data_IF_097147222351
#
_entry.id   IF_097147222351
#
_cell.length_a   1.000
_cell.length_b   1.000
_cell.length_c   1.000
_cell.angle_alpha   90.00
_cell.angle_beta   90.00
_cell.angle_gamma   90.00
#
_symmetry.space_group_name_H-M   'P 1'
#
loop_
_entity.id
_entity.type
_entity.pdbx_description
1 polymer ?
#
# COMPACT_ATOMS: atom_id res chain seq x y z
N UNK A 1 23.45 -19.62 -2.25
CA UNK A 1 23.35 -20.57 -1.38
C UNK A 1 24.55 -20.51 -0.63
N UNK A 2 24.84 -20.33 0.62
CA UNK A 2 25.87 -21.18 1.32
C UNK A 2 25.33 -21.98 2.29
N UNK A 3 24.52 -22.72 2.56
CA UNK A 3 24.55 -24.14 3.32
C UNK A 3 23.43 -24.37 2.26
N UNK A 4 23.60 -26.07 2.19
CA UNK A 4 22.74 -27.07 2.06
C UNK A 4 21.21 -26.88 2.97
N UNK A 5 20.10 -27.08 2.05
CA UNK A 5 18.68 -26.82 2.79
C UNK A 5 18.94 -27.93 3.90
N UNK A 6 19.11 -28.00 5.39
CA UNK A 6 18.89 -28.68 5.89
C UNK A 6 17.93 -28.86 6.39
N UNK A 7 16.53 -29.39 6.55
CA UNK A 7 15.26 -29.20 7.02
C UNK A 7 15.49 -30.09 8.25
N UNK A 8 15.58 -28.64 9.59
CA UNK A 8 15.59 -29.46 10.81
C UNK A 8 17.16 -29.90 11.09
N UNK A 9 17.76 -29.27 12.05
CA UNK A 9 18.66 -29.34 13.38
C UNK A 9 18.18 -29.73 14.58
N UNK A 10 18.62 -30.43 14.92
CA UNK A 10 18.24 -30.98 16.42
C UNK A 10 18.30 -29.88 17.01
N UNK A 11 17.18 -29.54 18.04
CA UNK A 11 16.98 -28.45 19.03
C UNK A 11 18.00 -29.04 20.26
N UNK A 12 18.70 -29.54 19.96
CA UNK A 12 20.02 -30.16 21.11
C UNK A 12 21.29 -30.01 20.62
N UNK A 13 21.46 -29.56 19.42
CA UNK A 13 22.84 -29.48 18.28
C UNK A 13 23.29 -27.75 18.66
N UNK A 14 24.31 -28.20 19.47
CA UNK A 14 25.45 -26.75 19.43
C UNK A 14 25.03 -26.14 18.77
N UNK A 15 24.46 -24.85 19.02
CA UNK A 15 24.64 -23.20 17.92
C UNK A 15 23.59 -23.46 17.60
N UNK A 16 22.48 -24.19 17.47
CA UNK A 16 21.10 -24.55 16.48
C UNK A 16 20.05 -23.51 16.32
N UNK A 17 20.03 -22.64 17.31
CA UNK A 17 19.49 -21.03 17.58
C UNK A 17 20.11 -20.23 16.82
N UNK A 18 21.63 -20.42 17.01
CA UNK A 18 22.36 -19.09 16.26
C UNK A 18 22.18 -19.65 14.56
N UNK A 19 22.05 -21.06 14.41
CA UNK A 19 21.51 -21.25 12.93
C UNK A 19 20.68 -20.67 12.47
N UNK A 20 19.39 -21.38 13.31
CA UNK A 20 18.28 -20.96 12.74
C UNK A 20 17.65 -19.12 12.40
N UNK A 21 18.71 -18.60 13.80
CA UNK A 21 18.45 -17.05 13.21
C UNK A 21 19.51 -16.37 12.36
N UNK A 22 20.28 -17.05 11.77
CA UNK A 22 21.38 -16.80 10.38
C UNK A 22 20.35 -17.56 9.28
N UNK A 23 19.72 -18.56 9.08
CA UNK A 23 19.08 -18.92 8.04
C UNK A 23 17.57 -17.78 7.74
N UNK A 24 16.99 -17.53 8.92
CA UNK A 24 15.88 -16.59 9.06
C UNK A 24 16.32 -14.41 8.27
N UNK A 25 17.40 -14.42 9.01
CA UNK A 25 18.44 -13.48 8.34
C UNK A 25 18.87 -13.40 6.76
N UNK A 26 18.99 -14.40 6.69
CA UNK A 26 19.76 -14.67 4.70
C UNK A 26 18.42 -14.82 4.31
N UNK A 27 17.46 -15.74 4.59
CA UNK A 27 15.86 -15.47 3.79
C UNK A 27 15.49 -14.37 3.81
N UNK A 28 15.33 -13.57 4.74
CA UNK A 28 14.99 -12.16 5.02
C UNK A 28 15.48 -10.95 3.71
N UNK A 29 16.98 -11.04 3.90
CA UNK A 29 18.35 -10.61 2.99
C UNK A 29 17.92 -11.01 1.57
N UNK A 30 17.62 -11.96 1.14
CA UNK A 30 17.26 -12.57 0.03
C UNK A 30 15.97 -11.91 -0.27
N UNK A 31 15.20 -11.90 0.27
CA UNK A 31 13.65 -11.18 -0.36
C UNK A 31 14.11 -9.51 -0.30
N UNK A 32 14.27 -9.30 0.37
CA UNK A 32 14.88 -7.70 0.15
C UNK A 32 15.64 -7.68 -0.65
N UNK A 33 16.45 -8.02 -0.81
CA UNK A 33 17.38 -7.89 -2.58
C UNK A 33 16.67 -8.17 -3.54
N UNK A 34 15.68 -8.96 -3.54
CA UNK A 34 14.64 -9.75 -5.04
C UNK A 34 14.62 -8.39 -5.80
N UNK A 35 14.92 -8.47 -6.89
CA UNK A 35 14.82 -7.48 -7.71
C UNK A 35 13.06 -7.25 -7.97
N UNK A 36 12.27 -8.18 -7.41
CA UNK A 36 10.84 -7.57 -7.81
C UNK A 36 10.79 -6.55 -6.54
N UNK A 37 11.15 -6.21 -5.11
CA UNK A 37 10.61 -6.29 -4.00
C UNK A 37 10.53 -4.37 -4.12
N UNK A 38 11.56 -3.69 -4.82
CA UNK A 38 11.56 -2.38 -5.05
C UNK A 38 10.03 -1.86 -5.65
N UNK A 39 9.84 -2.91 -6.53
CA UNK A 39 8.44 -2.16 -7.57
C UNK A 39 7.40 -2.88 -6.90
N UNK A 40 6.93 -4.15 -5.91
CA UNK A 40 6.01 -4.31 -5.06
C UNK A 40 6.16 -3.17 -4.11
N UNK A 41 7.03 -2.58 -3.21
CA UNK A 41 7.12 -1.88 -2.29
C UNK A 41 6.53 -0.89 -2.68
N UNK A 42 6.98 0.16 -3.95
CA UNK A 42 6.72 1.08 -4.45
C UNK A 42 5.24 1.28 -5.26
N UNK A 43 4.66 0.65 -5.49
CA UNK A 43 3.09 0.15 -6.18
C UNK A 43 2.61 0.33 -4.95
N UNK A 44 2.48 -0.26 -3.93
CA UNK A 44 1.72 -0.32 -2.59
C UNK A 44 1.95 0.98 -1.53
N UNK A 45 2.77 2.00 -1.54
CA UNK A 45 3.50 3.50 -1.29
C UNK A 45 2.36 4.27 -2.11
N UNK A 46 2.36 4.19 -3.41
CA UNK A 46 1.35 4.78 -4.21
C UNK A 46 0.45 4.59 -3.98
N UNK A 47 -0.25 3.32 -4.21
CA UNK A 47 -1.41 3.12 -3.59
C UNK A 47 -1.86 3.94 -2.70
N UNK A 48 -1.31 3.70 -1.89
CA UNK A 48 -1.83 3.82 -0.05
C UNK A 48 -2.05 5.59 -0.15
N UNK A 49 -0.75 6.44 -0.64
CA UNK A 49 -1.03 7.76 -0.67
C UNK A 49 -1.35 8.49 -1.36
N UNK A 50 -1.49 8.44 -3.03
CA UNK A 50 -1.35 9.24 -4.39
C UNK A 50 -3.08 8.29 -4.72
N UNK A 51 -2.93 7.37 -5.50
CA UNK A 51 -3.70 7.14 -6.41
C UNK A 51 -3.99 5.54 -6.15
N UNK A 52 -5.19 4.52 -6.84
CA UNK A 52 -5.62 3.51 -6.71
C UNK A 52 -5.24 3.17 -8.44
N UNK A 53 -4.77 3.84 -8.80
CA UNK A 53 -4.34 2.87 -10.57
C UNK A 53 -2.82 4.09 -10.84
N UNK A 54 -1.40 3.52 -10.15
CA UNK A 54 -0.60 4.36 -10.84
C UNK A 54 0.20 4.21 -12.23
N UNK A 55 0.82 5.19 -12.44
CA UNK A 55 1.28 4.71 -14.35
C UNK A 55 2.30 4.21 -13.74
N UNK A 56 2.74 3.56 -15.08
CA UNK A 56 4.16 2.63 -15.35
C UNK A 56 5.73 3.30 -14.59
N UNK A 57 5.47 5.01 -14.98
CA UNK A 57 6.63 5.64 -15.07
C UNK A 57 7.04 6.10 -13.38
N UNK A 58 5.45 5.95 -12.67
CA UNK A 58 4.98 6.72 -11.31
C UNK A 58 5.93 5.38 -10.24
N UNK A 59 5.72 4.16 -10.90
CA UNK A 59 5.98 2.71 -10.11
C UNK A 59 7.09 2.88 -10.48
N UNK A 60 8.05 3.44 -11.41
CA UNK A 60 9.37 2.66 -11.91
C UNK A 60 10.12 4.20 -10.93
N UNK A 61 9.82 5.44 -10.98
CA UNK A 61 10.11 6.28 -10.93
C UNK A 61 10.36 5.96 -8.82
N UNK A 62 9.79 5.41 -8.07
CA UNK A 62 9.45 4.84 -7.17
C UNK A 62 10.70 3.98 -6.30
N UNK A 63 10.60 3.26 -7.06
CA UNK A 63 11.30 1.91 -7.28
C UNK A 63 12.55 2.30 -7.33
N UNK A 64 13.19 3.06 -7.96
CA UNK A 64 14.56 3.67 -8.64
C UNK A 64 15.05 4.32 -6.87
N UNK A 65 14.11 5.51 -6.97
CA UNK A 65 14.58 5.77 -5.52
C UNK A 65 14.87 4.94 -4.49
N UNK A 66 14.10 3.95 -4.10
CA UNK A 66 13.88 2.78 -3.06
C UNK A 66 15.12 2.15 -3.34
N UNK A 67 15.80 1.70 -4.46
CA UNK A 67 17.24 1.30 -4.40
C UNK A 67 18.37 2.14 -4.69
N UNK A 68 18.33 3.40 -5.15
CA UNK A 68 19.44 4.33 -4.94
C UNK A 68 19.33 5.06 -3.78
N UNK A 69 18.54 4.99 -2.74
CA UNK A 69 18.37 6.00 -1.95
C UNK A 69 19.01 7.15 -2.23
N UNK A 70 18.02 7.98 -3.12
CA UNK A 70 18.05 9.30 -4.00
C UNK A 70 16.79 9.78 -4.81
N UNK A 71 16.10 10.67 -4.63
CA UNK A 71 15.34 11.10 -5.79
C UNK A 71 15.35 12.85 -6.08
N UNK A 72 15.73 13.28 -6.82
CA UNK A 72 15.42 14.32 -7.83
C UNK A 72 16.80 15.24 -7.18
N UNK A 73 17.59 14.64 -7.47
CA UNK A 73 19.40 15.27 -6.81
C UNK A 73 18.87 15.17 -5.72
N UNK A 74 18.35 14.79 -4.84
CA UNK A 74 18.20 15.05 -2.92
C UNK A 74 18.89 13.48 -3.03
N UNK A 75 20.08 12.90 -2.26
CA UNK A 75 20.77 12.53 -1.48
C UNK A 75 19.89 12.28 0.01
N UNK A 76 19.14 10.45 0.60
CA UNK A 76 18.81 10.91 1.51
C UNK A 76 20.00 9.60 2.54
N UNK A 77 19.72 8.70 2.86
CA UNK A 77 20.73 7.85 3.07
C UNK A 77 21.68 7.03 1.95
N UNK A 78 21.17 7.17 0.51
CA UNK A 78 22.29 6.47 -0.15
C UNK A 78 22.61 5.20 -0.26
N UNK A 79 21.55 4.40 0.15
CA UNK A 79 21.15 3.03 0.13
C UNK A 79 20.40 2.30 0.01
N UNK A 80 20.69 0.99 -1.02
CA UNK A 80 19.57 0.39 -0.76
C UNK A 80 18.10 0.10 0.16
N UNK A 81 16.98 0.27 -0.38
CA UNK A 81 15.91 0.18 0.67
C UNK A 81 15.65 1.49 1.36
N UNK A 82 16.04 2.30 1.09
CA UNK A 82 15.62 3.86 1.69
C UNK A 82 13.94 4.19 1.39
N UNK A 83 13.34 4.17 2.68
CA UNK A 83 11.99 4.77 2.59
C UNK A 83 11.45 6.18 2.48
N UNK A 84 12.53 7.21 2.74
CA UNK A 84 12.51 8.42 2.71
C UNK A 84 12.50 8.75 1.35
N UNK A 85 13.68 8.46 0.64
CA UNK A 85 13.56 8.66 -1.14
C UNK A 85 12.81 7.61 -1.53
N UNK A 86 11.92 7.09 -1.21
CA UNK A 86 10.78 6.19 -1.53
C UNK A 86 9.52 6.87 -2.00
N UNK A 87 9.48 7.31 -0.51
CA UNK A 87 8.44 8.33 -0.09
C UNK A 87 8.19 9.79 -1.00
N UNK A 88 9.05 10.12 -0.38
CA UNK A 88 9.77 11.75 -2.03
C UNK A 88 9.16 11.18 -3.29
N UNK A 89 9.95 10.46 -3.66
CA UNK A 89 9.70 9.87 -5.25
C UNK A 89 7.77 9.57 -5.24
N UNK A 90 7.29 9.04 -4.76
CA UNK A 90 5.91 8.57 -4.40
C UNK A 90 5.07 10.25 -4.42
N UNK A 91 5.51 11.22 -3.20
CA UNK A 91 4.62 12.10 -3.33
C UNK A 91 5.25 13.25 -4.00
N UNK A 92 6.24 13.77 -4.77
CA UNK A 92 7.11 14.62 -5.29
C UNK A 92 6.99 14.50 -6.85
N UNK A 93 6.38 13.06 -7.79
CA UNK A 93 6.13 12.99 -8.62
C UNK A 93 4.82 13.54 -9.62
N UNK A 94 5.01 13.94 -10.55
CA UNK A 94 4.38 14.43 -11.51
C UNK A 94 3.06 14.28 -11.46
N UNK A 95 2.36 13.03 -11.45
CA UNK A 95 1.23 12.15 -11.46
C UNK A 95 0.91 12.04 -10.14
N UNK A 96 0.95 12.59 -8.87
CA UNK A 96 1.06 12.47 -7.83
C UNK A 96 0.45 14.12 -7.69
N UNK A 97 0.92 14.90 -8.50
CA UNK A 97 0.91 16.33 -7.86
C UNK A 97 -0.43 17.21 -9.31
N UNK A 98 -0.34 16.55 -10.16
CA UNK A 98 -1.03 16.67 -11.18
C UNK A 98 -2.73 16.12 -11.14
N UNK A 99 -3.72 17.32 -11.07
CA UNK A 99 -4.84 16.80 -11.26
C UNK A 99 -5.50 16.72 -12.54
N UNK A 100 -5.96 15.69 -12.65
CA UNK A 100 -6.03 15.35 -14.49
C UNK A 100 -7.45 15.95 -14.65
N UNK A 101 -7.50 16.68 -15.68
CA UNK A 101 -8.70 17.32 -16.35
C UNK A 101 -9.26 16.12 -17.22
N UNK A 102 -11.10 16.61 -17.52
CA UNK A 102 -11.92 16.03 -18.45
C UNK A 102 -12.29 15.01 -18.01
N UNK A 103 -12.44 13.55 -18.94
CA UNK A 103 -13.55 12.49 -18.81
C UNK A 103 -12.68 11.52 -17.24
N UNK A 104 -11.29 11.74 -17.64
CA UNK A 104 -9.91 11.20 -16.24
C UNK A 104 -10.64 11.73 -14.61
N UNK A 105 -10.91 12.66 -14.83
CA UNK A 105 -11.55 13.37 -13.08
C UNK A 105 -12.33 12.37 -12.83
N UNK A 106 -13.20 11.61 -13.60
CA UNK A 106 -14.19 10.43 -12.52
C UNK A 106 -13.60 9.11 -12.30
N UNK A 107 -12.56 8.88 -12.90
CA UNK A 107 -11.56 7.87 -12.05
C UNK A 107 -9.65 7.62 -11.50
N UNK A 108 -9.86 9.17 -11.60
CA UNK A 108 -8.45 9.85 -10.72
C UNK A 108 -8.18 10.10 -9.34
N UNK A 109 -7.23 9.33 -8.65
CA UNK A 109 -7.04 9.68 -7.21
C UNK A 109 -7.65 8.29 -6.57
N UNK A 110 -7.98 8.21 -5.50
CA UNK A 110 -8.21 7.05 -4.30
C UNK A 110 -9.71 7.06 -3.54
N UNK A 111 -10.37 5.70 -3.82
CA UNK A 111 -11.51 5.99 -2.79
C UNK A 111 -11.56 5.81 -1.27
N UNK A 112 -11.74 6.99 -0.76
CA UNK A 112 -11.74 7.27 0.57
C UNK A 112 -12.65 5.93 1.42
N UNK A 113 -12.21 5.10 1.85
CA UNK A 113 -12.15 4.32 3.69
C UNK A 113 -13.32 4.63 4.06
N UNK A 114 -14.71 3.89 4.48
CA UNK A 114 -15.60 4.24 4.97
C UNK A 114 -15.47 4.92 6.78
N UNK A 115 -14.31 4.42 6.78
CA UNK A 115 -13.86 4.95 8.61
C UNK A 115 -13.11 6.36 8.33
N UNK A 116 -12.41 7.02 7.10
CA UNK A 116 -12.20 7.77 7.00
C UNK A 116 -13.30 8.80 6.42
N UNK A 117 -14.37 8.31 5.74
CA UNK A 117 -15.23 9.96 5.40
C UNK A 117 -15.51 9.58 6.80
N UNK A 118 -16.00 9.08 7.97
CA UNK A 118 -16.83 9.13 8.64
C UNK A 118 -16.07 10.37 9.83
N UNK A 119 -14.88 9.77 10.23
CA UNK A 119 -13.86 10.69 10.78
C UNK A 119 -13.19 12.54 10.58
N UNK A 120 -13.57 12.48 8.91
CA UNK A 120 -13.39 13.13 8.25
C UNK A 120 -14.95 14.31 8.38
N UNK A 121 -16.00 13.90 8.37
CA UNK A 121 -17.44 14.44 8.71
C UNK A 121 -17.24 14.68 10.33
N UNK A 122 -16.73 14.23 11.52
CA UNK A 122 -16.90 14.47 12.80
C UNK A 122 -15.97 15.92 12.74
N UNK A 123 -14.93 15.27 11.92
CA UNK A 123 -13.64 16.72 12.12
C UNK A 123 -14.44 18.51 11.54
N UNK A 124 -14.94 17.62 10.12
CA UNK A 124 -15.38 19.09 9.72
C UNK A 124 -16.79 19.56 10.47
N UNK A 125 -17.40 18.87 11.26
CA UNK A 125 -18.54 19.36 12.46
C UNK A 125 -17.98 19.91 13.50
N UNK A 126 -16.76 20.31 13.42
CA UNK A 126 -15.48 20.26 14.92
C UNK A 126 -16.42 19.54 15.95
N UNK A 127 -16.37 18.49 15.93
CA UNK A 127 -17.25 17.59 16.99
C UNK A 127 -16.22 17.65 17.92
N UNK A 128 -16.81 17.44 18.90
CA UNK A 128 -15.93 17.98 20.48
C UNK A 128 -16.61 17.06 21.66
N UNK A 129 -16.61 16.03 22.12
CA UNK A 129 -16.90 15.47 23.45
C UNK A 129 -17.30 16.47 24.31
N UNK A 130 -18.33 16.50 25.26
CA UNK A 130 -18.30 17.45 26.65
C UNK A 130 -16.77 17.27 27.71
N UNK A 131 -16.98 15.81 27.35
CA UNK A 131 -16.23 15.35 28.91
C UNK A 131 -14.74 15.11 27.99
N UNK A 132 -14.35 15.25 27.06
CA UNK A 132 -13.66 14.91 26.19
C UNK A 132 -13.41 13.34 26.50
N UNK A 133 -14.28 12.50 26.36
CA UNK A 133 -14.27 11.18 26.38
C UNK A 133 -13.88 10.50 24.70
N UNK A 134 -13.23 9.27 25.29
CA UNK A 134 -12.82 9.01 23.54
C UNK A 134 -14.83 8.81 22.92
N UNK A 135 -14.40 8.87 21.89
CA UNK A 135 -15.94 8.78 21.11
C UNK A 135 -15.76 6.92 20.96
N UNK A 136 -17.28 6.57 21.66
CA UNK A 136 -17.32 4.80 21.14
C UNK A 136 -18.40 4.72 20.24
N UNK A 137 -18.13 3.93 19.72
CA UNK A 137 -19.48 3.78 18.55
C UNK A 137 -19.41 2.34 18.74
N UNK A 138 -20.91 1.66 19.01
CA UNK A 138 -21.48 0.64 18.55
C UNK A 138 -21.98 -0.11 17.66
N UNK A 139 -21.33 -1.49 16.97
CA UNK A 139 -21.45 -1.61 15.56
C UNK A 139 -21.67 -1.51 14.76
N UNK A 140 -20.69 -0.12 14.49
CA UNK A 140 -20.37 0.57 13.26
C UNK A 140 -20.24 -0.39 11.93
N UNK A 141 -19.95 -1.37 12.33
CA UNK A 141 -19.17 -2.24 11.19
C UNK A 141 -20.95 -2.81 10.41
N UNK A 142 -21.45 -2.96 11.04
CA UNK A 142 -23.39 -3.16 10.65
C UNK A 142 -23.73 -2.54 10.13
N UNK A 143 -23.33 -0.64 10.04
CA UNK A 143 -23.73 0.42 9.27
C UNK A 143 -22.53 0.23 7.91
N UNK A 144 -21.66 0.77 8.42
CA UNK A 144 -20.51 1.28 6.69
C UNK A 144 -19.67 0.34 6.60
N UNK A 145 -19.70 -1.02 7.06
CA UNK A 145 -19.30 -2.20 6.61
C UNK A 145 -17.42 -2.14 7.21
N UNK A 146 -16.87 -1.61 7.86
CA UNK A 146 -15.87 -1.38 8.95
C UNK A 146 -15.64 -0.67 10.22
N UNK A 147 -15.01 -1.27 10.62
CA UNK A 147 -14.28 -1.37 12.30
C UNK A 147 -13.14 -1.30 12.59
N UNK A 148 -12.86 -0.30 13.29
CA UNK A 148 -11.05 -0.48 13.74
C UNK A 148 -10.81 -1.71 14.43
N UNK A 149 -9.92 -2.56 13.91
CA UNK A 149 -9.00 -4.15 14.83
C UNK A 149 -10.23 -5.07 15.04
N UNK A 150 -11.34 -4.87 13.55
CA UNK A 150 -12.64 -5.54 13.75
C UNK A 150 -12.42 -6.11 12.25
N UNK A 151 -10.98 -6.62 11.56
CA UNK A 151 -10.78 -6.92 10.29
C UNK A 151 -11.44 -8.53 10.11
N UNK A 152 -11.92 -9.13 9.12
CA UNK A 152 -12.86 -10.57 9.24
C UNK A 152 -12.02 -11.35 8.46
N UNK A 153 -10.53 -11.27 8.07
CA UNK A 153 -9.37 -11.59 7.44
C UNK A 153 -8.31 -11.07 7.76
N UNK A 154 -6.98 -12.08 7.68
CA UNK A 154 -5.59 -11.47 8.17
C UNK A 154 -5.28 -10.72 6.80
N UNK A 155 -5.98 -11.08 5.85
CA UNK A 155 -6.09 -9.96 4.61
C UNK A 155 -6.81 -8.60 4.89
N UNK A 156 -7.09 -8.16 5.95
CA UNK A 156 -8.28 -6.30 6.20
C UNK A 156 -9.55 -7.31 5.30
N UNK A 157 -10.17 -5.18 5.73
CA UNK A 157 -11.20 -5.83 4.39
C UNK A 157 -11.35 -5.27 3.10
N UNK A 158 -10.45 -5.60 2.60
CA UNK A 158 -10.28 -5.61 1.07
C UNK A 158 -8.72 -6.20 0.64
N UNK A 159 -8.92 -7.31 -0.62
CA UNK A 159 -7.73 -7.96 -0.62
C UNK A 159 -6.78 -6.54 -1.92
N UNK A 160 -5.59 -6.46 -1.31
CA UNK A 160 -4.63 -5.70 -2.76
C UNK A 160 -4.93 -5.75 -3.57
N UNK A 161 -5.46 -6.48 -4.27
CA UNK A 161 -5.40 -6.72 -5.64
C UNK A 161 -7.17 -6.67 -6.07
N UNK A 162 -7.91 -6.10 -5.10
CA UNK A 162 -9.42 -5.78 -4.83
C UNK A 162 -10.09 -4.68 -5.86
N UNK A 163 -10.90 -4.84 -7.12
CA UNK A 163 -11.30 -3.57 -8.00
C UNK A 163 -12.50 -3.91 -7.57
N UNK A 164 -12.54 -2.58 -7.37
CA UNK A 164 -14.19 -1.79 -7.59
C UNK A 164 -15.18 -2.99 -8.35
N UNK A 165 -16.10 -3.10 -8.87
CA UNK A 165 -17.14 -3.16 -9.86
C UNK A 165 -17.52 -2.24 -10.52
N UNK A 166 -16.94 -2.18 -11.84
CA UNK A 166 -16.96 -1.16 -12.79
C UNK A 166 -18.32 -0.68 -13.09
N UNK A 167 -19.22 -0.01 -13.18
CA UNK A 167 -20.23 0.57 -13.71
C UNK A 167 -20.34 0.12 -15.10
N UNK A 168 -21.68 -0.67 -15.11
CA UNK A 168 -21.71 -1.24 -16.40
C UNK A 168 -21.73 -0.30 -17.56
N UNK A 169 -20.62 0.46 -18.46
CA UNK A 169 -21.07 0.82 -19.66
C UNK A 169 -21.87 0.78 -20.32
N UNK A 170 -22.62 1.77 -20.53
CA UNK A 170 -23.58 1.52 -21.41
C UNK A 170 -23.56 1.13 -23.03
N UNK A 171 -23.35 -0.08 -23.61
CA UNK A 171 -23.00 -0.60 -24.63
C UNK A 171 -24.11 0.29 -25.72
N UNK A 172 -23.49 0.96 -26.40
CA UNK A 172 -24.19 1.58 -27.53
C UNK A 172 -25.08 0.54 -28.35
N UNK A 173 -26.44 0.94 -28.35
CA UNK A 173 -27.34 0.06 -29.23
C UNK A 173 -26.66 -0.76 -30.07
N UNK A 174 -26.84 -2.30 -30.51
CA UNK A 174 -26.37 -2.34 -31.77
C UNK A 174 -27.63 -1.80 -32.70
N UNK A 175 -26.72 -1.13 -33.95
CA UNK A 175 -27.25 -0.52 -35.06
C UNK A 175 -28.76 -1.45 -35.85
N UNK A 176 -29.74 -1.32 -35.88
CA UNK A 176 -30.20 -2.23 -36.61
C UNK A 176 -29.90 -2.62 -37.98
N UNK A 177 -29.87 -4.27 -38.19
CA UNK A 177 -29.38 -4.67 -39.21
C UNK A 177 -30.26 -4.12 -40.28
N UNK A 178 -29.51 -3.74 -42.02
CA UNK A 178 -30.42 -3.61 -42.78
C UNK A 178 -31.35 -4.52 -43.29
#
# INVERSE_FOLDING_TARGET
FRNPPVFLRSTSDAGAEAGAAAEVEAALDHLFRHGNTPVFFAKRMIQRFVTSNPSKSHVAAAADAFAAGAYDGVTYSGRYGDIAATIAAVLLHPDARTLKSGVATTIDGALREPMLKFMHLMRSMEYRDSDESPVVFEHLHEVIGQFPYNAPSVFNYYLADYELPMPKTRQPEPEPEP
#
